data_IF_414224334414
#
_entry.id   IF_414224334414
#
_cell.length_a   1.000
_cell.length_b   1.000
_cell.length_c   1.000
_cell.angle_alpha   90.00
_cell.angle_beta   90.00
_cell.angle_gamma   90.00
#
_symmetry.space_group_name_H-M   'P 1'
#
loop_
_entity.id
_entity.type
_entity.pdbx_description
1 polymer ?
#
# COMPACT_ATOMS: atom_id res chain seq x y z
N UNK A 1 -15.68 -18.57 2.09
CA UNK A 1 -14.40 -18.15 2.35
C UNK A 1 -14.65 -17.00 3.82
N UNK A 2 -13.47 -17.11 4.35
CA UNK A 2 -12.88 -16.12 5.91
C UNK A 2 -12.80 -14.97 5.40
N UNK A 3 -12.92 -13.58 6.00
CA UNK A 3 -12.40 -12.62 6.09
C UNK A 3 -11.04 -12.81 6.51
N UNK A 4 -10.09 -11.78 6.08
CA UNK A 4 -8.79 -12.01 7.15
C UNK A 4 -9.39 -11.59 8.20
N UNK A 5 -8.94 -12.44 9.74
CA UNK A 5 -9.07 -12.17 10.74
C UNK A 5 -8.11 -11.19 11.37
N UNK A 6 -8.17 -10.08 11.99
CA UNK A 6 -8.05 -9.38 12.80
C UNK A 6 -8.41 -8.98 14.44
N UNK A 7 -7.55 -8.59 15.37
CA UNK A 7 -8.02 -8.39 16.29
C UNK A 7 -7.74 -7.05 16.91
N UNK A 8 -8.78 -6.71 18.11
CA UNK A 8 -8.97 -5.16 18.53
C UNK A 8 -7.12 -4.93 19.33
N UNK A 9 -6.48 -5.84 19.45
CA UNK A 9 -5.15 -5.94 19.68
C UNK A 9 -3.96 -5.35 19.07
N UNK A 10 -3.97 -6.20 17.76
CA UNK A 10 -3.68 -6.06 16.36
C UNK A 10 -3.37 -4.77 16.10
N UNK A 11 -4.60 -3.99 16.31
CA UNK A 11 -5.10 -2.68 15.87
C UNK A 11 -4.44 -1.76 16.82
N UNK A 12 -4.33 -1.83 18.30
CA UNK A 12 -4.02 -1.17 19.61
C UNK A 12 -2.10 -0.96 19.18
N UNK A 13 -1.35 -2.04 18.90
CA UNK A 13 0.10 -2.71 18.71
C UNK A 13 0.53 -1.70 17.42
N UNK A 14 -0.32 -1.96 16.48
CA UNK A 14 0.13 -0.97 15.00
C UNK A 14 -0.41 0.57 15.51
N UNK A 15 -1.15 0.76 16.69
CA UNK A 15 -0.84 2.16 17.06
C UNK A 15 -2.20 3.23 15.85
N UNK A 16 -3.26 2.22 15.62
CA UNK A 16 -4.30 3.08 14.88
C UNK A 16 -5.18 3.71 15.68
N UNK A 17 -5.30 3.69 16.84
CA UNK A 17 -6.11 4.26 17.73
C UNK A 17 -5.49 5.98 18.12
N UNK A 18 -4.33 6.35 17.55
CA UNK A 18 -3.99 7.51 17.60
C UNK A 18 -4.36 8.29 16.32
N UNK A 19 -5.01 9.61 16.65
CA UNK A 19 -5.21 10.69 15.93
C UNK A 19 -4.28 11.66 16.16
N UNK A 20 -4.72 12.95 15.43
CA UNK A 20 -3.92 14.01 15.62
C UNK A 20 -3.77 14.84 17.24
N UNK A 21 -3.69 16.19 17.05
CA UNK A 21 -3.55 16.77 18.09
C UNK A 21 -4.84 17.87 18.09
N UNK A 22 -5.37 17.55 19.41
CA UNK A 22 -6.64 18.35 19.62
C UNK A 22 -7.00 19.78 19.04
N UNK A 23 -6.03 20.72 18.37
CA UNK A 23 -6.06 21.71 17.86
C UNK A 23 -6.35 21.79 16.27
N UNK A 24 -6.22 20.35 15.95
CA UNK A 24 -6.30 19.78 14.50
C UNK A 24 -7.36 19.16 13.56
N UNK A 25 -8.20 18.98 14.72
CA UNK A 25 -9.43 17.84 14.63
C UNK A 25 -10.73 18.78 13.98
N UNK A 26 -11.30 17.57 13.48
CA UNK A 26 -12.33 18.00 12.60
C UNK A 26 -13.68 17.35 13.23
N UNK A 27 -14.65 18.56 13.31
CA UNK A 27 -15.77 18.24 14.10
C UNK A 27 -16.85 17.01 13.51
N UNK A 28 -16.76 16.82 12.67
CA UNK A 28 -17.48 15.80 12.03
C UNK A 28 -16.79 14.32 12.70
N UNK A 29 -15.52 14.56 13.10
CA UNK A 29 -14.82 12.85 13.89
C UNK A 29 -15.23 12.69 15.14
N UNK A 30 -16.01 14.04 15.43
CA UNK A 30 -16.57 13.97 16.68
C UNK A 30 -17.03 12.72 17.33
N UNK A 31 -17.46 12.05 16.94
CA UNK A 31 -18.54 10.59 17.13
C UNK A 31 -17.34 9.67 17.15
N UNK A 32 -16.41 9.41 16.38
CA UNK A 32 -15.18 8.99 16.10
C UNK A 32 -14.07 8.77 16.75
N UNK A 33 -14.03 9.84 17.93
CA UNK A 33 -13.30 10.42 18.97
C UNK A 33 -13.53 9.82 20.57
N UNK A 34 -12.94 8.69 20.66
CA UNK A 34 -13.15 8.05 22.41
C UNK A 34 -12.57 9.24 23.59
N UNK A 35 -11.30 9.83 23.58
CA UNK A 35 -11.12 10.96 23.92
C UNK A 35 -9.76 11.64 23.55
N UNK A 36 -8.81 12.61 24.49
CA UNK A 36 -7.90 12.67 24.42
C UNK A 36 -6.87 12.42 25.61
N UNK A 37 -5.46 12.32 25.02
CA UNK A 37 -4.72 12.33 26.43
C UNK A 37 -3.40 12.68 25.51
N UNK A 38 -2.47 13.67 26.76
CA UNK A 38 -1.53 14.18 26.32
C UNK A 38 -1.66 14.92 24.87
N UNK A 39 -2.91 15.80 24.58
CA UNK A 39 -3.04 17.04 23.70
C UNK A 39 -3.25 16.26 22.46
N UNK A 40 -3.34 14.57 22.19
CA UNK A 40 -3.95 13.91 21.14
C UNK A 40 -5.24 13.34 21.23
N UNK A 41 -5.97 13.24 20.27
CA UNK A 41 -7.02 12.50 20.40
C UNK A 41 -6.57 11.12 20.18
N UNK A 42 -7.75 10.52 20.68
CA UNK A 42 -8.15 8.90 20.82
C UNK A 42 -8.88 8.27 19.91
N UNK A 43 -8.73 7.69 18.77
CA UNK A 43 -9.89 6.98 17.96
C UNK A 43 -10.55 5.75 18.60
N UNK A 44 -11.87 5.72 18.58
CA UNK A 44 -12.73 4.66 19.16
C UNK A 44 -12.60 3.64 18.10
N UNK A 45 -11.86 2.02 18.63
CA UNK A 45 -11.67 1.30 17.93
C UNK A 45 -13.04 0.07 17.82
N UNK A 46 -13.61 0.37 19.42
CA UNK A 46 -14.93 -0.38 18.95
C UNK A 46 -15.98 0.11 17.72
N UNK A 47 -16.10 1.02 17.27
CA UNK A 47 -16.53 1.79 15.91
C UNK A 47 -15.82 1.47 14.44
N UNK A 48 -14.20 1.55 15.03
CA UNK A 48 -12.97 1.29 13.85
C UNK A 48 -13.37 -0.24 13.48
N UNK A 49 -13.43 -1.45 14.38
CA UNK A 49 -13.83 -2.90 13.97
C UNK A 49 -14.79 -3.54 12.94
N UNK A 50 -16.01 -2.77 13.28
CA UNK A 50 -16.60 -2.93 12.31
C UNK A 50 -16.90 -2.49 11.38
N UNK A 51 -16.27 -1.07 10.76
CA UNK A 51 -16.15 -0.38 9.87
C UNK A 51 -15.15 -0.74 9.09
N UNK A 52 -13.99 -1.71 9.38
CA UNK A 52 -13.52 -1.88 9.11
C UNK A 52 -13.40 -3.19 7.91
N UNK A 53 -14.19 -3.88 8.99
CA UNK A 53 -14.74 -5.40 8.74
C UNK A 53 -15.48 -5.20 7.02
N UNK A 54 -16.55 -4.18 7.36
CA UNK A 54 -17.40 -3.63 6.77
C UNK A 54 -16.61 -3.38 4.80
N UNK A 55 -15.34 -2.89 5.05
CA UNK A 55 -14.54 -2.23 3.96
C UNK A 55 -13.47 -3.03 3.00
N UNK A 56 -13.48 -4.40 4.36
CA UNK A 56 -12.95 -5.56 3.84
C UNK A 56 -13.46 -6.58 3.02
N UNK A 57 -15.12 -6.57 3.63
CA UNK A 57 -15.98 -7.27 2.73
C UNK A 57 -16.19 -7.05 1.31
N UNK A 58 -16.26 -5.50 0.99
CA UNK A 58 -16.52 -4.82 0.08
C UNK A 58 -15.48 -4.79 -1.00
N UNK A 59 -13.88 -5.01 -0.87
CA UNK A 59 -13.03 -5.31 -1.27
C UNK A 59 -13.13 -6.47 -1.81
N UNK A 60 -13.46 -7.36 -0.76
CA UNK A 60 -13.85 -9.03 -1.46
C UNK A 60 -14.76 -9.06 -2.44
N UNK A 61 -15.74 -8.58 -1.84
CA UNK A 61 -17.17 -8.91 -2.85
C UNK A 61 -16.91 -7.96 -4.27
N UNK A 62 -16.13 -7.07 -4.46
CA UNK A 62 -15.74 -6.20 -5.65
C UNK A 62 -14.88 -7.51 -6.48
N UNK A 63 -13.68 -7.89 -6.02
CA UNK A 63 -12.68 -8.63 -6.88
C UNK A 63 -13.21 -9.81 -7.34
N UNK A 64 -14.25 -10.28 -6.29
CA UNK A 64 -14.76 -11.62 -6.74
C UNK A 64 -15.92 -11.62 -7.81
N UNK A 65 -16.38 -10.50 -7.81
CA UNK A 65 -16.71 -10.37 -9.43
C UNK A 65 -16.30 -9.76 -10.41
N UNK A 66 -15.00 -10.02 -10.23
CA UNK A 66 -13.88 -9.39 -11.64
C UNK A 66 -13.41 -7.94 -11.63
N UNK A 67 -14.42 -6.96 -10.49
CA UNK A 67 -13.72 -5.48 -10.23
C UNK A 67 -12.60 -5.64 -9.91
N UNK A 68 -11.75 -4.17 -10.19
CA UNK A 68 -10.57 -4.09 -9.88
C UNK A 68 -9.93 -2.86 -8.84
N UNK A 69 -9.26 -2.41 -7.73
CA UNK A 69 -8.90 -1.86 -7.05
C UNK A 69 -8.06 -0.74 -7.43
N UNK A 70 -8.07 0.06 -7.34
CA UNK A 70 -6.84 0.89 -7.37
C UNK A 70 -6.52 1.93 -5.88
N UNK A 71 -5.50 1.55 -5.34
CA UNK A 71 -4.86 1.69 -4.26
C UNK A 71 -4.22 3.25 -4.16
N UNK A 72 -4.77 4.15 -3.56
CA UNK A 72 -4.13 5.51 -3.58
C UNK A 72 -3.28 5.82 -2.03
N UNK A 73 -2.10 6.02 -2.56
CA UNK A 73 -1.71 7.24 -1.28
C UNK A 73 -0.18 7.65 -1.46
N UNK A 74 -0.16 9.57 -1.72
CA UNK A 74 1.21 9.90 -2.17
C UNK A 74 2.07 10.33 -0.84
N UNK A 75 0.98 9.70 0.33
CA UNK A 75 1.88 10.47 1.61
C UNK A 75 3.29 9.10 1.79
N UNK A 76 4.75 9.78 2.44
CA UNK A 76 5.79 9.03 2.11
C UNK A 76 5.92 7.95 2.95
N UNK A 77 5.02 7.97 3.98
CA UNK A 77 5.05 6.63 4.93
C UNK A 77 4.03 5.40 4.46
N UNK A 78 3.08 5.97 3.60
CA UNK A 78 1.98 5.17 2.84
C UNK A 78 2.63 4.44 1.48
N UNK A 79 3.37 5.25 1.11
CA UNK A 79 3.96 5.53 -0.67
C UNK A 79 4.59 3.15 -0.97
N UNK A 80 5.27 2.87 -0.01
CA UNK A 80 5.98 1.71 -0.10
C UNK A 80 4.84 0.57 0.33
N UNK A 81 4.22 0.47 1.13
CA UNK A 81 2.91 -0.24 2.12
C UNK A 81 1.94 -0.13 0.86
N UNK A 82 1.14 0.50 0.15
CA UNK A 82 0.89 0.75 -1.21
C UNK A 82 0.85 -0.12 -2.40
N UNK A 83 2.38 0.21 -2.99
CA UNK A 83 2.59 -0.66 -3.56
C UNK A 83 2.85 -1.59 -2.89
N UNK A 84 3.47 -2.17 -2.32
CA UNK A 84 3.39 -3.66 -1.65
C UNK A 84 2.60 -4.84 -1.86
N UNK A 85 1.28 -3.61 -0.89
CA UNK A 85 0.26 -4.38 -0.86
C UNK A 85 -0.40 -4.37 -2.44
N UNK A 86 -0.11 -3.55 -3.33
CA UNK A 86 -0.84 -3.70 -4.90
C UNK A 86 -0.44 -4.83 -5.65
N UNK A 87 1.04 -4.98 -5.56
CA UNK A 87 1.67 -6.05 -6.41
C UNK A 87 1.04 -7.47 -5.47
N UNK A 88 1.83 -7.79 -4.51
CA UNK A 88 0.94 -8.45 -3.71
C UNK A 88 -0.15 -9.50 -4.05
N UNK A 89 -1.36 -8.22 -4.43
CA UNK A 89 -2.93 -8.90 -4.49
C UNK A 89 -3.28 -8.45 -6.43
N UNK A 90 -2.10 -8.18 -6.90
CA UNK A 90 -2.63 -8.39 -8.46
C UNK A 90 -2.99 -7.03 -8.98
N UNK A 91 -2.97 -5.88 -7.62
CA UNK A 91 -4.21 -4.93 -8.01
C UNK A 91 -3.23 -3.92 -8.64
N UNK A 92 -3.98 -2.17 -8.71
CA UNK A 92 -3.30 -1.30 -8.95
C UNK A 92 -2.93 -0.35 -8.15
N UNK A 93 -1.66 0.39 -8.43
CA UNK A 93 -1.85 1.37 -7.56
C UNK A 93 -1.41 2.96 -7.69
N UNK A 94 -1.23 4.18 -6.92
CA UNK A 94 -0.71 5.30 -6.93
C UNK A 94 -0.12 5.92 -5.86
N UNK A 95 0.86 5.70 -5.72
CA UNK A 95 1.74 5.97 -4.50
C UNK A 95 2.70 7.02 -4.53
N UNK A 96 2.82 7.86 -5.52
CA UNK A 96 3.77 9.07 -5.76
C UNK A 96 2.72 10.33 -5.62
N UNK A 97 2.53 10.76 -6.95
CA UNK A 97 1.34 11.59 -6.85
C UNK A 97 0.34 11.25 -8.11
N UNK A 98 -1.12 12.07 -7.43
CA UNK A 98 -1.99 11.81 -8.50
C UNK A 98 -2.50 12.95 -9.25
N UNK A 99 -2.49 12.65 -10.08
CA UNK A 99 -2.55 13.51 -11.53
C UNK A 99 -3.79 13.86 -11.85
N UNK A 100 -4.06 15.19 -11.58
CA UNK A 100 -5.66 15.52 -11.68
C UNK A 100 -5.87 14.96 -13.13
N UNK A 101 -7.41 14.63 -13.06
CA UNK A 101 -8.08 13.74 -14.62
C UNK A 101 -7.30 12.15 -14.42
N UNK A 102 -6.85 11.70 -13.36
CA UNK A 102 -6.62 10.55 -13.54
C UNK A 102 -7.51 9.53 -13.95
N UNK A 103 -8.60 10.06 -13.42
CA UNK A 103 -9.84 8.63 -13.30
C UNK A 103 -10.64 9.64 -14.54
N UNK A 104 -11.38 11.12 -14.24
CA UNK A 104 -11.84 11.47 -15.46
C UNK A 104 -11.68 11.88 -16.57
N UNK A 105 -10.76 12.24 -16.89
CA UNK A 105 -10.20 12.35 -18.17
C UNK A 105 -8.75 10.59 -18.43
N UNK A 106 -9.27 9.51 -18.09
CA UNK A 106 -8.72 8.55 -18.60
C UNK A 106 -8.17 8.55 -20.05
N UNK A 107 -8.72 9.16 -21.10
CA UNK A 107 -8.04 8.70 -22.46
C UNK A 107 -6.55 9.51 -22.49
N UNK A 108 -6.90 10.72 -21.48
CA UNK A 108 -4.87 11.36 -21.76
C UNK A 108 -4.18 10.24 -21.00
N UNK A 109 -4.34 9.99 -19.99
CA UNK A 109 -3.73 9.36 -18.97
C UNK A 109 -3.20 7.81 -19.78
N UNK A 110 -4.32 7.24 -20.41
CA UNK A 110 -4.08 6.07 -21.56
C UNK A 110 -3.10 6.20 -22.21
N UNK A 111 -3.32 7.65 -22.78
CA UNK A 111 -2.10 8.48 -24.00
C UNK A 111 -0.67 8.51 -23.41
N UNK A 112 -0.90 8.89 -22.02
CA UNK A 112 0.63 8.86 -21.67
C UNK A 112 1.14 7.31 -20.78
N UNK A 113 0.20 6.15 -21.18
CA UNK A 113 0.83 5.25 -20.20
C UNK A 113 1.58 4.58 -21.72
N UNK A 114 0.44 4.92 -22.96
CA UNK A 114 1.14 4.02 -24.17
C UNK A 114 2.70 5.09 -24.49
N UNK A 115 2.80 5.92 -24.25
CA UNK A 115 3.87 6.70 -24.50
C UNK A 115 4.92 6.39 -23.53
N UNK A 116 4.49 6.04 -22.51
CA UNK A 116 5.68 5.26 -21.28
C UNK A 116 6.34 3.78 -21.89
N UNK A 117 5.02 3.09 -22.33
CA UNK A 117 5.71 1.88 -22.89
C UNK A 117 6.21 1.66 -23.98
N UNK A 118 6.11 2.73 -25.08
CA UNK A 118 7.04 3.15 -26.50
C UNK A 118 8.15 3.56 -25.94
N UNK A 119 8.49 4.20 -24.76
CA UNK A 119 9.84 4.71 -24.17
C UNK A 119 10.27 3.60 -23.86
N UNK A 120 9.81 2.92 -23.18
CA UNK A 120 10.33 1.81 -22.30
C UNK A 120 10.87 0.91 -23.82
N UNK A 121 10.12 0.44 -25.05
CA UNK A 121 10.46 -0.27 -25.84
C UNK A 121 12.01 0.43 -26.69
N UNK A 122 12.22 1.32 -26.79
CA UNK A 122 12.85 1.85 -27.54
C UNK A 122 14.24 2.05 -26.34
N UNK A 123 14.24 2.38 -25.36
CA UNK A 123 15.11 1.71 -24.73
C UNK A 123 15.38 0.69 -24.27
N UNK A 124 14.74 -0.08 -24.76
CA UNK A 124 15.41 -1.96 -24.49
C UNK A 124 15.65 -1.90 -26.23
N UNK A 125 15.08 -1.69 -26.98
CA UNK A 125 16.00 -2.10 -28.57
C UNK A 125 17.12 -1.05 -28.86
N UNK A 126 17.84 -0.31 -27.55
CA UNK A 126 19.33 -0.02 -27.78
C UNK A 126 19.34 1.44 -28.13
N UNK A 127 18.11 2.18 -28.68
CA UNK A 127 17.90 3.38 -28.71
C UNK A 127 18.79 3.97 -30.23
N UNK A 128 18.73 2.77 -30.97
CA UNK A 128 19.32 2.71 -32.30
C UNK A 128 19.59 3.96 -32.84
N UNK A 129 20.39 4.36 -33.70
CA UNK A 129 20.45 5.66 -33.90
C UNK A 129 20.21 7.24 -32.76
N UNK A 130 20.21 7.20 -32.11
CA UNK A 130 20.01 8.06 -30.84
C UNK A 130 21.15 8.74 -30.81
N UNK A 131 21.58 10.06 -30.35
CA UNK A 131 22.15 10.79 -29.91
C UNK A 131 22.55 10.52 -28.17
N UNK A 132 23.70 10.29 -27.65
CA UNK A 132 23.58 9.96 -25.76
C UNK A 132 22.62 11.45 -25.16
N UNK A 133 22.23 12.78 -25.65
CA UNK A 133 21.46 13.70 -25.34
C UNK A 133 20.40 12.81 -25.16
N UNK A 134 19.65 12.38 -26.43
CA UNK A 134 18.04 12.40 -26.82
C UNK A 134 17.94 11.10 -25.34
N UNK A 135 18.60 10.37 -25.91
CA UNK A 135 18.97 8.71 -25.35
C UNK A 135 19.04 9.10 -23.45
N UNK A 136 19.43 10.47 -22.88
CA UNK A 136 19.68 10.61 -21.43
C UNK A 136 18.09 11.81 -21.60
N UNK A 137 17.99 12.07 -22.10
CA UNK A 137 16.18 13.13 -22.46
C UNK A 137 14.96 12.03 -21.93
N UNK A 138 15.24 11.01 -22.92
CA UNK A 138 14.29 9.74 -22.45
C UNK A 138 14.01 8.69 -21.20
N UNK A 139 15.36 8.62 -20.91
CA UNK A 139 15.49 7.97 -19.48
C UNK A 139 15.15 8.88 -18.49
N UNK A 140 15.20 10.34 -18.73
CA UNK A 140 14.78 11.03 -17.45
C UNK A 140 12.69 10.67 -17.47
N UNK A 141 12.46 11.62 -18.95
CA UNK A 141 10.95 11.19 -19.14
C UNK A 141 10.40 9.72 -18.49
N UNK A 142 11.35 8.35 -18.85
CA UNK A 142 10.94 7.42 -18.55
C UNK A 142 10.65 7.85 -16.57
N UNK A 143 11.85 8.05 -16.28
CA UNK A 143 11.93 7.60 -14.83
C UNK A 143 11.08 8.69 -14.16
N UNK A 144 10.64 10.04 -14.61
CA UNK A 144 9.31 10.62 -14.80
C UNK A 144 7.86 9.52 -14.59
N UNK A 145 7.53 9.65 -15.65
CA UNK A 145 6.25 9.14 -15.72
C UNK A 145 6.49 7.35 -15.45
N UNK A 146 7.46 6.45 -15.00
CA UNK A 146 7.56 5.20 -14.18
C UNK A 146 6.86 5.68 -13.00
N UNK A 147 7.72 6.63 -12.29
CA UNK A 147 7.24 7.44 -10.60
C UNK A 147 5.59 7.32 -10.80
N UNK A 148 5.09 8.07 -11.45
CA UNK A 148 3.74 8.79 -11.78
C UNK A 148 2.58 7.29 -11.84
N UNK A 149 2.64 6.70 -13.24
CA UNK A 149 1.99 5.83 -14.06
C UNK A 149 2.00 4.41 -13.65
N UNK A 150 3.47 3.78 -13.12
CA UNK A 150 4.31 2.67 -12.98
C UNK A 150 2.63 1.56 -12.63
N UNK A 151 2.46 2.15 -11.26
CA UNK A 151 1.38 1.20 -10.42
C UNK A 151 -0.07 1.21 -11.38
N UNK A 152 -0.35 1.85 -12.53
CA UNK A 152 -1.37 1.92 -13.64
C UNK A 152 -1.31 1.57 -14.81
N UNK A 153 -0.03 1.06 -14.93
CA UNK A 153 0.34 0.94 -16.00
C UNK A 153 -0.10 -0.23 -17.32
N UNK A 154 -0.66 -1.60 -16.60
CA UNK A 154 -1.68 -2.62 -17.31
C UNK A 154 -2.43 -2.15 -16.54
N UNK A 155 -3.39 -1.43 -16.35
CA UNK A 155 -4.83 -1.13 -16.07
C UNK A 155 -5.38 -0.89 -17.44
N UNK A 156 -6.62 -1.21 -17.62
CA UNK A 156 -7.26 -0.90 -19.05
C UNK A 156 -8.40 -0.14 -18.60
N UNK A 157 -8.79 0.15 -17.83
CA UNK A 157 -10.23 1.20 -18.01
C UNK A 157 -10.37 2.03 -15.75
N UNK A 158 -10.98 2.38 -16.05
CA UNK A 158 -11.78 2.74 -14.66
C UNK A 158 -11.75 1.77 -13.55
N UNK A 159 -11.15 1.94 -12.36
CA UNK A 159 -11.60 0.91 -11.56
C UNK A 159 -12.38 0.85 -11.07
N UNK A 160 -13.30 -0.32 -10.19
CA UNK A 160 -14.29 -0.34 -9.32
C UNK A 160 -14.56 -0.20 -8.36
N UNK A 161 -13.58 0.15 -7.51
CA UNK A 161 -12.87 0.36 -6.45
C UNK A 161 -11.54 1.38 -6.23
N UNK A 162 -12.05 2.52 -5.24
CA UNK A 162 -10.66 2.83 -4.65
C UNK A 162 -10.59 2.88 -2.95
N UNK A 163 -9.45 2.48 -3.05
CA UNK A 163 -8.91 2.28 -1.51
C UNK A 163 -7.83 3.46 -1.56
N UNK A 164 -8.05 4.54 -0.18
CA UNK A 164 -7.46 5.94 -0.36
C UNK A 164 -6.43 6.15 0.92
N UNK A 165 -5.71 6.73 1.65
CA UNK A 165 -4.75 6.72 2.66
C UNK A 165 -4.51 8.37 2.80
N UNK A 166 -4.90 8.55 4.10
CA UNK A 166 -4.92 10.25 3.95
C UNK A 166 -6.01 11.35 2.95
N UNK A 167 -7.37 11.08 2.99
CA UNK A 167 -8.23 11.76 2.37
C UNK A 167 -8.41 12.95 2.48
N UNK A 168 -7.03 13.87 3.60
CA UNK A 168 -6.90 15.28 3.13
C UNK A 168 -6.34 15.66 2.12
N UNK A 169 -4.80 14.29 1.85
CA UNK A 169 -4.21 14.77 0.88
C UNK A 169 -4.54 14.43 -0.67
N UNK A 170 -5.50 13.29 -0.52
CA UNK A 170 -6.26 12.20 -1.81
C UNK A 170 -7.54 13.20 -2.08
N UNK A 171 -7.79 14.59 -1.54
CA UNK A 171 -9.06 14.85 -1.75
C UNK A 171 -9.38 14.93 -3.57
N UNK A 172 -8.47 15.04 -4.40
CA UNK A 172 -8.92 14.98 -5.83
C UNK A 172 -9.26 13.73 -6.37
N UNK A 173 -8.74 12.47 -5.60
CA UNK A 173 -9.18 11.34 -6.05
C UNK A 173 -10.24 11.09 -5.74
N UNK A 174 -10.74 11.30 -4.68
CA UNK A 174 -12.12 11.02 -3.94
C UNK A 174 -13.22 11.88 -4.97
N UNK A 175 -12.91 13.45 -4.85
CA UNK A 175 -13.45 13.83 -5.88
C UNK A 175 -14.23 13.51 -7.14
N UNK A 176 -12.98 13.11 -8.40
CA UNK A 176 -12.80 12.63 -9.19
C UNK A 176 -13.80 10.90 -9.22
N UNK A 177 -13.70 10.17 -8.21
CA UNK A 177 -13.90 8.67 -8.05
C UNK A 177 -15.50 8.81 -7.88
N UNK A 178 -15.99 10.02 -6.67
CA UNK A 178 -17.28 10.32 -6.68
C UNK A 178 -18.29 11.04 -8.20
N UNK A 179 -17.15 11.52 -9.04
CA UNK A 179 -18.11 12.22 -10.28
C UNK A 179 -18.15 10.93 -10.84
N UNK A 180 -17.57 10.07 -10.95
CA UNK A 180 -17.62 8.73 -11.64
C UNK A 180 -18.45 7.73 -10.90
N UNK A 181 -18.85 7.54 -9.83
CA UNK A 181 -19.67 6.79 -9.30
C UNK A 181 -19.23 5.76 -9.18
N UNK A 182 -18.03 5.56 -8.84
CA UNK A 182 -16.41 4.61 -7.79
C UNK A 182 -16.88 4.87 -6.48
N UNK A 183 -17.19 3.83 -5.90
CA UNK A 183 -17.22 3.50 -4.48
C UNK A 183 -15.71 4.08 -3.97
N UNK A 184 -15.10 4.69 -2.80
CA UNK A 184 -14.65 4.77 -2.28
C UNK A 184 -14.76 4.23 -0.85
N UNK A 185 -13.12 3.69 -0.61
CA UNK A 185 -12.44 3.55 0.77
C UNK A 185 -12.04 4.30 1.35
N UNK A 186 -12.06 4.91 2.58
CA UNK A 186 -10.88 5.36 2.75
C UNK A 186 -10.37 5.48 4.23
N UNK A 187 -9.36 5.60 4.83
CA UNK A 187 -8.56 5.68 5.90
C UNK A 187 -8.57 7.20 6.54
N UNK A 188 -9.79 7.43 7.66
CA UNK A 188 -10.19 8.92 7.70
C UNK A 188 -9.60 8.95 9.20
N UNK A 189 -8.65 9.99 9.59
CA UNK A 189 -8.11 10.83 10.58
C UNK A 189 -8.86 11.69 11.72
N UNK A 190 -8.90 12.11 12.51
CA UNK A 190 -9.26 13.36 13.63
C UNK A 190 -9.52 14.75 12.92
N UNK A 191 -8.39 14.27 11.99
CA UNK A 191 -8.38 16.01 11.41
C UNK A 191 -8.78 16.04 9.49
N UNK A 192 -9.33 15.13 9.39
CA UNK A 192 -10.27 14.68 8.16
C UNK A 192 -11.48 15.16 8.21
N UNK A 193 -12.00 15.25 6.71
CA UNK A 193 -13.67 14.93 6.79
C UNK A 193 -14.26 13.62 6.05
N UNK A 194 -15.31 13.08 6.25
CA UNK A 194 -15.95 11.95 6.15
C UNK A 194 -16.10 12.07 4.70
N UNK A 195 -16.20 12.80 3.96
CA UNK A 195 -17.24 13.19 2.94
C UNK A 195 -16.63 13.05 1.83
N UNK A 196 -17.77 12.39 1.16
CA UNK A 196 -17.08 11.72 -0.18
C UNK A 196 -16.80 10.20 0.34
N UNK A 197 -16.32 9.59 1.34
CA UNK A 197 -16.31 8.51 1.64
C UNK A 197 -17.45 7.25 1.93
N UNK A 198 -17.58 6.39 1.19
CA UNK A 198 -18.69 5.28 1.17
C UNK A 198 -18.28 4.73 2.15
N UNK A 199 -17.13 4.32 2.37
CA UNK A 199 -16.78 3.16 3.73
C UNK A 199 -15.39 3.73 4.45
N UNK A 200 -15.81 4.22 5.51
CA UNK A 200 -15.22 5.42 6.27
C UNK A 200 -14.40 4.00 6.80
N UNK A 201 -13.02 4.30 7.54
CA UNK A 201 -11.98 3.22 8.69
C UNK A 201 -11.44 4.24 9.36
N UNK A 202 -12.22 4.94 10.39
CA UNK A 202 -11.87 5.75 11.31
C UNK A 202 -10.05 5.11 12.03
N UNK A 203 -9.12 5.78 11.52
CA UNK A 203 -8.03 5.42 12.39
C UNK A 203 -6.89 6.72 12.05
N UNK A 204 -5.33 5.83 12.27
CA UNK A 204 -4.41 6.85 12.05
C UNK A 204 -3.75 6.81 10.85
N UNK A 205 -3.50 7.71 10.09
CA UNK A 205 -3.02 7.37 8.97
C UNK A 205 -1.39 8.06 8.54
N UNK A 206 -1.02 8.65 9.66
CA UNK A 206 0.32 8.83 9.85
C UNK A 206 1.94 7.59 10.06
N UNK A 207 1.10 6.73 11.19
CA UNK A 207 1.94 6.08 11.33
C UNK A 207 1.74 4.82 10.71
N UNK A 208 3.24 4.61 9.85
CA UNK A 208 3.86 3.39 9.14
C UNK A 208 3.40 2.01 9.67
N UNK A 209 3.29 1.15 10.62
CA UNK A 209 2.71 -0.10 11.39
C UNK A 209 1.08 0.56 10.95
N UNK A 210 0.31 1.09 11.09
CA UNK A 210 -1.13 1.16 11.20
C UNK A 210 -1.03 1.17 9.53
N UNK A 211 -0.54 1.93 8.57
CA UNK A 211 -0.78 2.09 7.13
C UNK A 211 -0.12 0.70 6.86
N UNK A 212 0.37 -0.37 6.88
CA UNK A 212 0.81 -1.42 6.80
C UNK A 212 -0.22 -2.50 7.01
N UNK A 213 -0.98 -2.47 8.13
CA UNK A 213 -1.73 -3.22 8.73
C UNK A 213 -2.84 -3.43 7.98
N UNK A 214 -3.09 -1.80 7.57
CA UNK A 214 -4.85 -1.80 6.74
C UNK A 214 -4.15 -2.02 5.30
N UNK A 215 -3.31 -1.83 4.31
CA UNK A 215 -2.58 -2.42 3.20
C UNK A 215 -2.69 -3.75 3.57
N UNK A 216 -2.18 -4.44 4.75
CA UNK A 216 -1.94 -6.04 4.54
C UNK A 216 -3.21 -6.87 4.55
N UNK A 217 -4.17 -6.02 5.03
CA UNK A 217 -5.59 -6.98 5.24
C UNK A 217 -6.27 -6.51 3.81
N UNK A 218 -6.81 -5.43 3.41
CA UNK A 218 -6.93 -4.49 1.95
C UNK A 218 -6.30 -5.87 1.23
N UNK A 219 -4.61 -6.29 1.13
CA UNK A 219 -4.56 -7.30 -0.14
C UNK A 219 -4.86 -8.40 0.50
N UNK A 220 -4.93 -9.06 1.48
CA UNK A 220 -5.41 -10.64 1.57
C UNK A 220 -7.20 -10.38 1.32
N UNK A 221 -7.95 -9.61 1.88
CA UNK A 221 -9.01 -9.20 1.24
C UNK A 221 -9.12 -9.74 -0.51
N UNK A 222 -8.49 -8.73 -0.88
CA UNK A 222 -8.44 -8.85 -2.39
C UNK A 222 -8.09 -10.41 -2.92
N UNK A 223 -7.16 -11.46 -2.19
CA UNK A 223 -6.67 -12.50 -2.96
C UNK A 223 -7.41 -13.62 -2.55
N UNK A 224 -7.95 -13.15 -1.11
CA UNK A 224 -9.51 -14.33 -0.63
C UNK A 224 -10.62 -14.18 -1.92
N UNK A 225 -10.98 -12.66 -2.55
CA UNK A 225 -11.69 -12.17 -3.86
C UNK A 225 -11.53 -12.84 -4.87
N UNK A 226 -10.00 -12.94 -5.16
CA UNK A 226 -9.34 -13.23 -6.55
C UNK A 226 -9.80 -15.28 -6.70
N UNK A 227 -9.69 -15.69 -5.47
CA UNK A 227 -9.47 -17.13 -5.18
C UNK A 227 -11.24 -17.59 -5.17
N UNK A 228 -12.02 -16.43 -4.48
CA UNK A 228 -13.39 -16.96 -4.57
C UNK A 228 -14.09 -17.11 -6.42
N UNK A 229 -13.36 -15.52 -7.09
CA UNK A 229 -13.49 -15.76 -8.45
C UNK A 229 -13.00 -17.27 -9.36
N UNK A 230 -12.21 -17.75 -9.00
CA UNK A 230 -11.25 -19.22 -9.81
C UNK A 230 -12.02 -20.04 -9.36
N UNK A 231 -12.16 -20.05 -7.86
CA UNK A 231 -13.06 -21.27 -7.64
C UNK A 231 -14.27 -21.51 -7.92
N UNK A 232 -15.04 -20.18 -8.56
CA UNK A 232 -16.45 -19.90 -9.05
C UNK A 232 -16.31 -20.46 -10.94
N UNK A 233 -15.32 -19.97 -11.27
CA UNK A 233 -14.84 -20.39 -13.06
C UNK A 233 -14.38 -21.82 -12.68
N UNK A 234 -14.15 -22.48 -11.92
CA UNK A 234 -14.14 -24.28 -11.93
C UNK A 234 -12.72 -24.18 -11.90
N UNK A 235 -11.60 -23.29 -11.56
CA UNK A 235 -10.42 -23.82 -11.46
C UNK A 235 -9.85 -24.22 -10.39
N UNK A 236 -9.27 -24.84 -10.45
CA UNK A 236 -9.22 -26.22 -9.42
C UNK A 236 -7.81 -25.25 -8.38
N UNK A 237 -7.69 -24.77 -7.36
CA UNK A 237 -6.74 -24.01 -6.81
C UNK A 237 -6.13 -24.99 -5.60
N UNK A 238 -6.16 -26.27 -5.78
CA UNK A 238 -5.69 -27.35 -5.03
C UNK A 238 -3.88 -27.41 -4.83
N UNK A 239 -3.45 -27.39 -5.79
CA UNK A 239 -2.01 -27.35 -6.32
C UNK A 239 -1.07 -25.94 -6.29
N UNK A 240 -1.86 -25.08 -5.48
CA UNK A 240 -1.68 -23.67 -5.76
C UNK A 240 -0.85 -22.89 -4.26
N UNK A 241 -2.30 -23.94 -3.62
CA UNK A 241 -2.35 -23.13 -1.86
C UNK A 241 -1.43 -23.73 -1.36
N UNK A 242 -0.31 -24.96 -1.78
CA UNK A 242 0.82 -25.81 -1.05
C UNK A 242 2.23 -24.75 -1.58
N UNK A 243 2.26 -24.44 -3.14
CA UNK A 243 3.40 -23.12 -3.86
C UNK A 243 3.16 -21.99 -3.36
N UNK A 244 2.18 -21.35 -2.63
CA UNK A 244 1.86 -20.14 -1.76
C UNK A 244 2.24 -20.09 -0.29
N UNK A 245 1.87 -21.59 0.34
CA UNK A 245 2.83 -21.55 1.82
C UNK A 245 4.41 -22.09 1.95
N UNK A 246 4.74 -22.31 0.57
CA UNK A 246 6.24 -23.04 0.67
C UNK A 246 6.66 -21.96 0.40
N UNK A 247 6.62 -20.96 -0.83
CA UNK A 247 7.23 -19.82 -1.35
C UNK A 247 7.14 -18.71 0.51
N UNK A 248 6.10 -18.53 0.89
CA UNK A 248 6.27 -17.13 2.42
C UNK A 248 6.88 -18.35 3.18
N UNK A 249 6.86 -19.94 3.34
CA UNK A 249 7.90 -20.24 4.38
C UNK A 249 8.81 -19.82 4.32
N UNK A 250 9.39 -20.31 2.67
CA UNK A 250 10.96 -20.29 2.23
C UNK A 250 11.42 -18.80 2.46
N UNK A 251 10.68 -17.78 2.05
CA UNK A 251 11.11 -16.50 2.39
C UNK A 251 11.75 -16.03 3.80
N UNK A 252 10.40 -16.27 4.52
CA UNK A 252 10.76 -15.91 6.13
C UNK A 252 11.66 -16.77 6.38
N UNK A 253 12.27 -18.20 6.43
CA UNK A 253 13.29 -18.37 6.92
C UNK A 253 14.83 -18.29 6.00
N UNK A 254 14.75 -17.79 4.95
CA UNK A 254 15.94 -16.70 4.48
C UNK A 254 16.33 -16.11 4.85
N UNK A 255 15.13 -15.05 5.86
CA UNK A 255 15.97 -13.61 5.79
C UNK A 255 15.59 -13.63 7.02
N UNK A 256 15.19 -14.72 8.40
CA UNK A 256 16.13 -14.81 9.51
C UNK A 256 17.17 -15.79 9.85
N UNK A 257 17.54 -16.52 8.67
CA UNK A 257 18.70 -17.32 8.21
C UNK A 257 20.12 -16.02 8.06
N UNK A 258 19.61 -15.00 6.82
CA UNK A 258 20.55 -14.50 6.58
C UNK A 258 20.96 -13.17 8.09
N UNK A 259 19.90 -12.98 8.45
CA UNK A 259 19.96 -12.01 9.67
C UNK A 259 21.31 -12.95 10.67
N UNK A 260 20.49 -14.13 11.44
CA UNK A 260 21.64 -14.65 12.41
C UNK A 260 22.99 -14.83 11.74
N UNK A 261 23.23 -14.84 10.77
CA UNK A 261 24.84 -15.19 9.88
C UNK A 261 25.10 -13.96 9.87
N UNK A 262 24.47 -12.75 9.32
CA UNK A 262 25.48 -11.29 9.68
C UNK A 262 25.49 -11.37 11.42
N UNK A 263 24.69 -11.62 12.41
CA UNK A 263 24.96 -11.49 13.68
C UNK A 263 25.74 -12.27 13.82
N UNK A 264 26.29 -13.79 13.41
CA UNK A 264 27.33 -14.21 14.33
C UNK A 264 28.43 -13.80 13.37
N UNK A 265 29.04 -13.10 12.33
CA UNK A 265 29.63 -12.22 11.39
C UNK A 265 30.35 -11.25 12.63
N UNK A 266 29.27 -10.30 12.45
CA UNK A 266 29.71 -9.15 13.55
C UNK A 266 30.49 -9.64 15.08
N UNK A 267 29.33 -10.53 15.70
CA UNK A 267 30.25 -11.59 17.16
C UNK A 267 31.82 -11.36 16.53
N UNK A 268 31.70 -12.32 15.91
CA UNK A 268 33.36 -13.17 15.49
C UNK A 268 34.24 -12.15 15.43
N UNK A 269 34.01 -10.57 14.47
CA UNK A 269 34.57 -9.71 14.50
C UNK A 269 35.40 -8.89 15.53
N UNK A 270 34.33 -9.06 16.18
CA UNK A 270 34.49 -8.00 17.76
C UNK A 270 35.29 -8.89 18.34
N UNK A 271 35.29 -10.15 18.54
CA UNK A 271 36.21 -11.59 19.34
C UNK A 271 37.41 -11.07 19.05
N UNK A 272 37.45 -11.04 17.84
CA UNK A 272 38.86 -11.13 16.96
C UNK A 272 39.72 -9.57 17.49
N UNK A 273 39.20 -8.24 17.65
CA UNK A 273 39.81 -7.14 17.67
C UNK A 273 39.92 -6.86 18.97
N UNK A 274 39.07 -8.05 19.96
CA UNK A 274 39.19 -7.21 21.48
C UNK A 274 40.42 -8.01 21.66
N UNK A 275 40.57 -9.58 21.41
CA UNK A 275 42.05 -10.37 21.87
C UNK A 275 43.04 -9.62 20.90
N UNK A 276 42.83 -9.30 20.30
CA UNK A 276 43.97 -7.83 19.33
C UNK A 276 44.64 -7.09 20.19
N UNK A 277 43.99 -6.28 20.55
CA UNK A 277 43.99 -5.16 21.91
C UNK A 277 44.44 -5.71 23.10
N UNK A 278 44.07 -6.87 23.78
CA UNK A 278 44.86 -7.55 24.73
C UNK A 278 46.27 -8.12 24.45
N UNK A 279 46.45 -8.48 23.19
CA UNK A 279 47.77 -8.78 22.58
C UNK A 279 49.01 -7.83 23.03
N UNK A 280 48.40 -6.61 22.18
CA UNK A 280 48.94 -5.28 22.32
C UNK A 280 49.57 -4.55 23.64
N UNK A 281 48.42 -5.15 24.64
CA UNK A 281 49.11 -4.29 26.26
C UNK A 281 49.66 -5.79 26.89
N UNK A 282 50.05 -6.76 26.59
CA UNK A 282 51.04 -7.95 27.22
C UNK A 282 52.13 -7.54 26.59
N UNK A 283 52.36 -6.66 26.03
CA UNK A 283 53.88 -6.63 25.39
C UNK A 283 54.37 -5.28 25.75
N UNK A 284 53.89 -4.16 26.48
CA UNK A 284 54.27 -3.29 26.90
C UNK A 284 54.65 -3.40 28.68
#
# INVERSE_FOLDING_TARGET
MAIPEFTLRQLLEAGVHFGHQTHRWNPRMEQYIYGSRNGIHIMDLTQTVPMLDAALNIIQQTVSKGGTILFVGTKRQASAAIADAAERSAQYFMNHRWLGGTLTNWKTISNSISRLKSIDEQLEEGAQGMTKKERLGMEREQTKLQASLGGIREMSGVPSLLFVIDVKREALAITEANKLGIPVIAVVDSNCAPEGVDYMIPGNDDAARAIQLYCDLAARSALDGMSAQLGAAGVDLGEMEEVVEEVLSSDISAEVVAKEVEAEVVAKEVETEVVAKESEKATE
#
